data_IF_132983942054
#
_entry.id   IF_132983942054
#
_cell.length_a   1.000
_cell.length_b   1.000
_cell.length_c   1.000
_cell.angle_alpha   90.00
_cell.angle_beta   90.00
_cell.angle_gamma   90.00
#
_symmetry.space_group_name_H-M   'P 1'
#
loop_
_entity.id
_entity.type
_entity.pdbx_description
1 polymer ?
#
# COMPACT_ATOMS: atom_id res chain seq x y z
N UNK A 1 2.42 0.17 -12.41
CA UNK A 1 3.29 0.30 -11.50
C UNK A 1 3.97 -1.19 -11.17
N UNK A 2 2.49 -1.90 -10.73
CA UNK A 2 2.76 -3.31 -10.00
C UNK A 2 3.90 -4.49 -11.14
N UNK A 3 3.43 -4.18 -12.12
CA UNK A 3 4.67 -4.65 -13.43
C UNK A 3 6.40 -4.42 -12.94
N UNK A 4 6.21 -3.29 -12.73
CA UNK A 4 7.50 -2.60 -12.85
C UNK A 4 8.19 -3.07 -11.72
N UNK A 5 7.38 -2.86 -10.23
CA UNK A 5 8.07 -3.30 -8.99
C UNK A 5 8.24 -4.64 -9.32
N UNK A 6 7.77 -5.56 -9.47
CA UNK A 6 7.81 -7.03 -9.66
C UNK A 6 9.38 -6.99 -10.68
N UNK A 7 9.61 -6.81 -11.30
CA UNK A 7 10.94 -6.61 -12.18
C UNK A 7 12.18 -6.21 -11.47
N UNK A 8 11.73 -4.86 -10.49
CA UNK A 8 12.96 -3.95 -9.81
C UNK A 8 13.12 -4.54 -8.35
N UNK A 9 12.07 -4.53 -7.68
CA UNK A 9 12.37 -4.87 -6.22
C UNK A 9 12.15 -6.15 -6.47
N UNK A 10 12.67 -6.40 -4.94
CA UNK A 10 12.91 -7.96 -4.13
C UNK A 10 12.33 -7.55 -2.93
N UNK A 11 11.63 -8.47 -2.17
CA UNK A 11 11.12 -8.64 -1.25
C UNK A 11 12.40 -8.38 0.08
N UNK A 12 12.30 -7.53 0.72
CA UNK A 12 13.11 -7.16 2.17
C UNK A 12 12.70 -8.28 2.98
N UNK A 13 13.58 -9.36 3.46
CA UNK A 13 13.55 -10.05 4.35
C UNK A 13 13.30 -9.73 5.70
N UNK A 14 13.95 -8.55 6.13
CA UNK A 14 13.37 -7.63 7.18
C UNK A 14 11.95 -7.50 7.16
N UNK A 15 11.21 -7.95 6.19
CA UNK A 15 9.69 -7.82 6.26
C UNK A 15 9.68 -6.15 6.05
N UNK A 16 11.06 -5.07 5.57
CA UNK A 16 10.61 -3.99 5.52
C UNK A 16 11.81 -3.19 5.23
N UNK A 17 12.43 -1.94 4.79
CA UNK A 17 13.66 -1.38 3.89
C UNK A 17 13.25 -1.72 1.80
N UNK A 18 12.43 -2.49 1.62
CA UNK A 18 12.31 -2.59 -0.36
C UNK A 18 12.06 -1.05 -0.21
N UNK A 19 11.73 -0.18 0.43
CA UNK A 19 12.09 1.28 -0.03
C UNK A 19 13.68 1.96 -0.50
N UNK A 20 14.55 1.17 0.23
CA UNK A 20 15.94 1.53 0.20
C UNK A 20 16.25 1.20 -1.09
N UNK A 21 16.24 0.09 -1.95
CA UNK A 21 15.95 -0.18 -3.26
C UNK A 21 15.62 0.69 -4.57
N UNK A 22 14.72 1.43 -4.10
CA UNK A 22 14.05 3.23 -4.20
C UNK A 22 15.44 3.69 -4.37
N UNK A 23 15.93 3.82 -3.88
CA UNK A 23 16.67 4.84 -3.80
C UNK A 23 16.73 6.13 -2.39
N UNK A 24 15.85 5.39 -1.19
CA UNK A 24 15.32 6.23 -0.43
C UNK A 24 15.75 5.99 0.91
N UNK A 25 15.83 6.74 1.76
CA UNK A 25 16.79 7.09 2.99
C UNK A 25 16.25 6.08 3.86
N UNK A 26 16.75 4.81 4.62
CA UNK A 26 16.39 4.22 5.22
C UNK A 26 15.84 4.28 6.51
N UNK A 27 14.84 3.85 7.32
CA UNK A 27 14.05 4.13 8.05
C UNK A 27 14.33 4.33 9.45
N UNK A 28 14.37 5.76 9.11
CA UNK A 28 15.59 6.35 10.43
C UNK A 28 14.73 6.39 12.09
N UNK A 29 13.24 6.06 12.21
CA UNK A 29 12.20 5.79 13.74
C UNK A 29 12.72 4.20 13.77
N UNK A 30 12.80 3.01 13.03
CA UNK A 30 12.92 1.75 13.02
C UNK A 30 14.41 1.14 13.18
N UNK A 31 15.38 2.30 12.41
CA UNK A 31 17.27 2.02 12.61
C UNK A 31 17.26 2.39 14.37
N UNK A 32 16.21 3.66 14.55
CA UNK A 32 17.14 4.73 16.15
C UNK A 32 16.18 4.24 17.17
N UNK A 33 14.66 4.05 16.96
CA UNK A 33 14.27 3.35 18.59
C UNK A 33 13.43 2.01 17.86
N UNK A 34 13.52 1.28 17.33
CA UNK A 34 13.24 -0.09 16.58
C UNK A 34 11.53 0.08 16.58
N UNK A 35 11.24 0.89 16.17
CA UNK A 35 9.23 1.23 16.00
C UNK A 35 9.35 1.64 14.94
N UNK A 36 8.59 0.54 14.05
CA UNK A 36 7.79 0.65 12.99
C UNK A 36 7.26 2.42 12.58
N UNK A 37 7.48 3.17 11.73
CA UNK A 37 6.53 3.99 11.26
C UNK A 37 5.12 3.34 10.49
N UNK A 38 4.33 4.48 10.28
CA UNK A 38 2.95 4.39 9.76
C UNK A 38 3.20 3.49 8.04
N UNK A 39 4.51 3.67 7.50
CA UNK A 39 4.72 3.47 6.07
C UNK A 39 5.74 2.03 6.46
N UNK A 40 5.97 1.50 7.40
CA UNK A 40 7.27 0.86 7.46
C UNK A 40 6.81 -0.77 7.40
N UNK A 41 6.98 -1.16 6.26
CA UNK A 41 6.81 -2.69 5.41
C UNK A 41 5.97 -2.62 4.22
N UNK A 42 5.60 -1.10 4.00
CA UNK A 42 4.55 -1.09 3.39
C UNK A 42 4.90 -1.72 1.38
N UNK A 43 5.90 -1.10 1.04
CA UNK A 43 6.64 -1.01 -0.33
C UNK A 43 7.01 -2.50 -0.77
N UNK A 44 7.35 -3.37 0.88
CA UNK A 44 8.12 -4.67 0.83
C UNK A 44 6.49 -5.45 0.68
N UNK A 45 5.22 -5.67 1.67
CA UNK A 45 4.14 -6.12 1.57
C UNK A 45 3.33 -5.72 -0.13
N UNK A 46 3.65 -4.21 -1.03
CA UNK A 46 3.20 -4.43 -2.29
C UNK A 46 3.96 -5.12 -2.79
N UNK A 47 5.53 -5.11 -3.01
CA UNK A 47 6.38 -6.28 -3.63
C UNK A 47 5.75 -7.70 -3.63
N UNK A 48 5.22 -7.97 -2.61
CA UNK A 48 4.83 -9.42 -2.01
C UNK A 48 3.56 -9.77 -3.04
N UNK A 49 2.50 -8.55 -2.94
CA UNK A 49 1.63 -8.84 -3.69
C UNK A 49 1.73 -8.86 -5.32
N UNK A 50 2.77 -7.96 -5.23
CA UNK A 50 3.34 -8.04 -7.48
C UNK A 50 3.62 -9.12 -7.54
N UNK A 51 4.58 -9.94 -6.65
CA UNK A 51 4.99 -11.74 -7.04
C UNK A 51 4.09 -12.73 -7.07
N UNK A 52 2.55 -12.03 -6.37
CA UNK A 52 1.34 -13.06 -5.61
C UNK A 52 1.59 -13.86 -4.61
N UNK A 53 2.35 -13.26 -3.72
CA UNK A 53 2.75 -13.85 -2.49
C UNK A 53 1.64 -12.93 -1.23
N UNK A 54 0.60 -13.51 -1.85
CA UNK A 54 -0.74 -12.75 -0.85
C UNK A 54 -0.51 -12.74 0.57
N UNK A 55 -0.39 -14.02 0.82
CA UNK A 55 -0.10 -14.04 2.27
C UNK A 55 1.23 -13.47 2.73
N UNK A 56 1.98 -13.69 2.50
CA UNK A 56 3.42 -12.81 3.05
C UNK A 56 2.72 -10.96 3.02
N UNK A 57 2.17 -10.80 1.79
CA UNK A 57 1.55 -9.59 1.42
C UNK A 57 1.07 -9.04 2.60
N UNK A 58 -0.21 -9.90 2.89
CA UNK A 58 -1.16 -9.08 4.25
C UNK A 58 -0.68 -9.66 5.46
N UNK A 59 0.27 -10.31 5.88
CA UNK A 59 0.91 -10.46 6.90
C UNK A 59 1.38 -9.17 7.48
N UNK A 60 2.74 -9.08 6.06
CA UNK A 60 3.79 -8.09 6.19
C UNK A 60 2.94 -6.75 6.44
N UNK A 61 1.98 -6.24 5.68
CA UNK A 61 1.24 -4.59 6.23
C UNK A 61 -0.01 -4.93 5.23
N UNK A 62 -1.32 -4.98 5.83
CA UNK A 62 -2.29 -5.35 5.16
C UNK A 62 -2.98 -4.17 4.66
N UNK A 63 -2.20 -2.89 4.77
CA UNK A 63 -1.94 -1.67 3.84
C UNK A 63 -1.61 -1.90 2.67
N UNK A 64 -0.25 -2.71 2.91
CA UNK A 64 0.29 -2.75 1.36
C UNK A 64 -0.85 -3.41 0.14
N UNK A 65 -1.34 -4.22 0.90
CA UNK A 65 -2.01 -5.50 -0.17
C UNK A 65 -3.00 -5.11 -0.09
N UNK A 66 -3.72 -3.83 0.26
CA UNK A 66 -4.68 -3.04 -0.01
C UNK A 66 -4.56 -2.31 -1.08
N UNK A 67 -3.69 -1.42 -1.23
CA UNK A 67 -2.81 -0.58 -1.88
C UNK A 67 -2.67 -1.38 -3.45
N UNK A 68 -1.86 -2.52 -3.23
CA UNK A 68 -1.65 -3.76 -4.54
C UNK A 68 -2.92 -3.89 -5.10
N UNK A 69 -3.91 -4.29 -4.57
CA UNK A 69 -5.32 -4.63 -5.48
C UNK A 69 -5.76 -3.10 -5.68
N UNK A 70 -5.95 -1.93 -5.04
CA UNK A 70 -6.24 -0.66 -5.42
C UNK A 70 -5.73 -0.27 -7.00
N UNK A 71 -4.43 -0.72 -6.63
CA UNK A 71 -3.45 -0.65 -8.00
C UNK A 71 -3.84 -1.09 -9.27
N UNK A 72 -3.98 -2.98 -8.83
CA UNK A 72 -4.96 -3.41 -9.46
C UNK A 72 -6.24 -2.83 -10.15
N UNK A 73 -7.34 -2.60 -9.64
CA UNK A 73 -8.75 -2.36 -9.63
C UNK A 73 -8.90 -1.06 -10.38
N UNK A 74 -8.13 -0.31 -9.84
CA UNK A 74 -8.46 1.38 -10.28
C UNK A 74 -9.06 1.72 -11.74
N UNK A 75 -7.14 1.13 -12.45
CA UNK A 75 -7.01 1.59 -13.68
C UNK A 75 -8.27 1.38 -14.60
N UNK A 76 -8.45 -0.33 -14.41
CA UNK A 76 -10.22 -1.00 -15.26
C UNK A 76 -11.35 -0.21 -15.06
N UNK A 77 -11.03 0.25 -13.66
CA UNK A 77 -12.71 0.63 -13.11
C UNK A 77 -12.82 2.27 -13.62
N UNK A 78 -11.72 3.01 -14.10
CA UNK A 78 -12.02 4.21 -14.32
C UNK A 78 -11.98 4.37 -15.71
N UNK A 79 -11.31 3.25 -16.31
CA UNK A 79 -11.33 3.00 -17.89
C UNK A 79 -12.81 2.67 -18.42
N UNK A 80 -13.23 1.62 -17.41
CA UNK A 80 -14.80 0.93 -17.95
C UNK A 80 -15.63 2.10 -17.56
N UNK A 81 -15.63 3.28 -16.67
CA UNK A 81 -16.14 4.26 -16.37
C UNK A 81 -16.09 5.23 -17.14
N UNK A 82 -15.11 5.67 -17.95
CA UNK A 82 -15.10 6.65 -19.12
C UNK A 82 -15.25 6.32 -20.21
N UNK A 83 -15.47 4.89 -20.52
CA UNK A 83 -16.19 4.18 -21.30
C UNK A 83 -17.36 4.10 -21.39
N UNK A 84 -17.72 4.16 -20.30
CA UNK A 84 -19.72 4.48 -20.41
C UNK A 84 -19.87 5.47 -20.39
N UNK A 85 -19.35 7.14 -20.44
CA UNK A 85 -19.36 8.38 -20.50
C UNK A 85 -19.44 8.78 -19.06
N UNK A 86 -18.90 8.13 -17.69
CA UNK A 86 -19.34 8.92 -16.48
C UNK A 86 -18.40 9.85 -16.57
N UNK A 87 -18.65 10.83 -16.07
CA UNK A 87 -17.81 11.94 -15.79
C UNK A 87 -17.23 11.81 -14.29
N UNK A 88 -16.19 11.83 -13.95
CA UNK A 88 -15.21 10.85 -13.53
C UNK A 88 -14.69 11.90 -12.32
N UNK A 89 -15.26 13.62 -12.86
CA UNK A 89 -14.79 14.56 -11.63
C UNK A 89 -15.92 14.92 -11.06
N UNK A 90 -17.47 14.42 -11.24
CA UNK A 90 -18.55 14.93 -10.93
C UNK A 90 -18.73 13.54 -9.94
N UNK A 91 -17.91 12.29 -9.85
CA UNK A 91 -17.85 10.87 -9.11
C UNK A 91 -16.68 11.19 -8.21
N UNK A 92 -16.05 11.69 -8.47
CA UNK A 92 -14.78 12.38 -7.18
C UNK A 92 -15.31 13.69 -6.09
N UNK A 93 -16.07 14.62 -6.86
CA UNK A 93 -16.99 15.55 -5.91
C UNK A 93 -18.18 15.07 -5.14
N UNK A 94 -18.70 13.74 -5.39
CA UNK A 94 -19.73 13.01 -4.98
C UNK A 94 -19.57 13.11 -3.29
N UNK A 95 -20.19 13.48 -2.40
CA UNK A 95 -20.54 14.17 -1.10
C UNK A 95 -19.98 12.82 0.00
N UNK A 96 -19.79 11.28 -0.52
CA UNK A 96 -19.59 10.24 -0.27
C UNK A 96 -17.75 10.41 0.00
N UNK A 97 -17.09 10.80 -1.16
CA UNK A 97 -15.44 11.12 -1.27
C UNK A 97 -15.18 11.25 0.29
N UNK A 98 -15.01 12.47 1.01
CA UNK A 98 -14.81 12.57 2.16
C UNK A 98 -14.80 11.73 3.22
N UNK A 99 -15.75 10.84 3.58
CA UNK A 99 -16.09 9.42 3.45
C UNK A 99 -15.51 8.07 3.43
N UNK A 100 -14.86 8.44 2.57
CA UNK A 100 -13.81 6.97 1.75
C UNK A 100 -12.64 7.30 1.88
N UNK A 101 -12.38 8.76 1.87
CA UNK A 101 -10.92 9.24 2.34
C UNK A 101 -11.00 8.89 4.08
N UNK A 102 -11.50 9.06 5.14
CA UNK A 102 -11.42 9.36 5.94
C UNK A 102 -11.58 7.88 6.83
N UNK A 103 -12.48 6.78 6.03
CA UNK A 103 -12.43 4.99 6.13
C UNK A 103 -11.18 5.09 5.98
N UNK A 104 -10.73 5.17 4.92
CA UNK A 104 -9.22 4.89 4.16
C UNK A 104 -7.80 5.37 5.20
N UNK A 105 -7.95 6.54 5.58
CA UNK A 105 -7.11 6.79 6.34
C UNK A 105 -7.35 6.26 7.99
N UNK A 106 -8.88 5.72 8.67
CA UNK A 106 -9.14 4.82 9.85
C UNK A 106 -8.53 3.65 9.52
N UNK A 107 -8.34 3.35 8.42
CA UNK A 107 -7.69 1.93 8.20
C UNK A 107 -6.36 2.01 7.96
N UNK A 108 -5.80 2.65 7.57
CA UNK A 108 -4.58 3.34 7.68
C UNK A 108 -3.63 3.08 8.85
N UNK A 109 -4.53 3.78 9.87
CA UNK A 109 -4.51 3.76 11.09
C UNK A 109 -4.20 2.41 11.88
N UNK A 110 -5.39 1.64 11.76
CA UNK A 110 -5.67 -0.01 12.68
C UNK A 110 -4.46 -0.52 11.73
N UNK A 111 -4.38 -0.25 10.49
CA UNK A 111 -2.79 -0.96 9.91
C UNK A 111 -1.73 -1.22 10.69
N UNK A 112 -1.43 0.03 10.84
CA UNK A 112 0.10 0.87 11.43
C UNK A 112 -0.35 0.35 12.99
N UNK A 113 -1.60 0.05 13.25
CA UNK A 113 -1.45 -0.29 15.13
C UNK A 113 -0.96 -1.92 14.92
N UNK A 114 -1.77 -2.82 13.95
CA UNK A 114 -1.62 -4.00 13.59
C UNK A 114 0.06 -4.16 13.75
N UNK A 115 0.69 -3.22 12.94
CA UNK A 115 2.04 -3.67 12.29
C UNK A 115 3.05 -3.03 14.03
N UNK A 116 2.50 -2.31 14.70
CA UNK A 116 3.45 -2.26 16.11
C UNK A 116 3.09 -3.34 17.19
N UNK A 117 2.27 -4.22 16.79
CA UNK A 117 1.60 -5.49 17.67
C UNK A 117 2.67 -6.47 17.02
N UNK A 118 2.70 -6.44 15.89
CA UNK A 118 3.43 -7.67 15.26
C UNK A 118 4.93 -7.81 14.92
N UNK A 119 5.25 -6.72 14.75
CA UNK A 119 6.74 -6.33 14.41
C UNK A 119 7.43 -5.66 15.88
N UNK A 120 7.07 -5.72 17.24
CA UNK A 120 7.49 -5.82 18.09
C UNK A 120 8.08 -6.80 18.82
#
# INVERSE_FOLDING_TARGET
MLLVGRFLLTADPRGHGTHEQLGLAPCLPMQRWGIPCPACGLTTSVTHFAHGEWWDSILGQPLGFALGLAALILPFATLAAHLRGVDLGRALLHPRTPRAIGAGLAFAGLCWVYRLFVAS
#
